data_IF_459576013855
#
_entry.id   IF_459576013855
#
_cell.length_a   1.000
_cell.length_b   1.000
_cell.length_c   1.000
_cell.angle_alpha   90.00
_cell.angle_beta   90.00
_cell.angle_gamma   90.00
#
_symmetry.space_group_name_H-M   'P 1'
#
loop_
_entity.id
_entity.type
_entity.pdbx_description
1 polymer ?
#
# COMPACT_ATOMS: atom_id res chain seq x y z
N UNK A 1 2.40 -16.15 -13.05
CA UNK A 1 2.91 -14.93 -13.26
C UNK A 1 1.67 -13.84 -13.85
N UNK A 2 1.42 -12.70 -12.84
CA UNK A 2 1.11 -11.80 -13.82
C UNK A 2 1.96 -10.83 -14.74
N UNK A 3 1.25 -10.80 -15.78
CA UNK A 3 2.41 -9.30 -16.20
C UNK A 3 2.34 -8.45 -15.39
N UNK A 4 3.08 -7.27 -15.54
CA UNK A 4 2.89 -5.84 -14.43
C UNK A 4 3.87 -4.56 -15.48
N UNK A 5 3.53 -4.80 -16.26
CA UNK A 5 4.64 -4.07 -17.15
C UNK A 5 5.54 -3.71 -17.20
N UNK A 6 6.49 -4.32 -16.09
CA UNK A 6 8.20 -3.84 -16.05
C UNK A 6 8.77 -4.82 -16.00
N UNK A 7 8.61 -5.81 -15.71
CA UNK A 7 9.50 -7.33 -15.63
C UNK A 7 10.13 -7.71 -14.80
N UNK A 8 9.92 -6.69 -13.50
CA UNK A 8 11.10 -6.75 -12.34
C UNK A 8 10.19 -7.93 -11.34
N UNK A 9 11.33 -8.33 -11.17
CA UNK A 9 11.27 -9.74 -10.12
C UNK A 9 12.10 -9.45 -8.38
N UNK A 10 11.63 -10.14 -7.86
CA UNK A 10 12.35 -10.65 -6.19
C UNK A 10 13.05 -11.50 -6.06
N UNK A 11 14.54 -11.81 -5.54
CA UNK A 11 14.95 -12.31 -5.25
C UNK A 11 14.90 -12.64 -3.81
N UNK A 12 14.13 -13.84 -3.39
CA UNK A 12 13.78 -14.03 -1.81
C UNK A 12 15.25 -14.53 -1.23
N UNK A 13 16.23 -14.68 -1.61
CA UNK A 13 17.80 -15.01 -0.79
C UNK A 13 18.29 -13.72 -0.39
N UNK A 14 18.17 -12.89 -1.04
CA UNK A 14 18.94 -11.08 -0.87
C UNK A 14 17.96 -10.20 -0.37
N UNK A 15 16.19 -10.64 -0.68
CA UNK A 15 15.45 -9.46 -0.15
C UNK A 15 16.11 -8.44 -1.26
N UNK A 16 16.13 -8.67 -2.35
CA UNK A 16 16.17 -7.76 -3.85
C UNK A 16 15.51 -7.46 -4.55
N UNK A 17 15.28 -6.79 -5.37
CA UNK A 17 14.75 -6.51 -6.44
C UNK A 17 15.90 -6.75 -7.65
N UNK A 18 15.19 -7.25 -8.69
CA UNK A 18 15.99 -7.87 -9.65
C UNK A 18 15.37 -6.76 -10.77
N UNK A 19 15.93 -5.88 -11.32
CA UNK A 19 15.63 -5.09 -12.61
C UNK A 19 16.32 -5.83 -14.21
N UNK A 20 15.33 -6.20 -15.35
CA UNK A 20 15.87 -6.51 -16.12
C UNK A 20 16.43 -4.87 -17.11
N UNK A 21 17.00 -5.66 -18.41
CA UNK A 21 18.19 -4.55 -19.01
C UNK A 21 16.29 -3.46 -19.44
N UNK A 22 16.45 -1.90 -19.77
CA UNK A 22 15.60 -1.02 -19.66
C UNK A 22 14.74 -0.36 -18.39
N UNK A 23 15.25 -1.16 -17.26
CA UNK A 23 14.25 -0.84 -16.22
C UNK A 23 15.40 0.21 -15.35
N UNK A 24 14.66 1.05 -14.60
CA UNK A 24 15.81 1.79 -13.23
C UNK A 24 15.44 1.63 -12.59
N UNK A 25 16.14 1.68 -11.27
CA UNK A 25 15.38 1.45 -9.83
C UNK A 25 16.81 1.59 -8.81
N UNK A 26 16.33 1.56 -7.23
CA UNK A 26 17.37 1.89 -5.72
C UNK A 26 18.75 0.89 -6.63
N UNK A 27 19.75 0.48 -6.29
CA UNK A 27 21.16 -0.52 -5.94
C UNK A 27 20.22 -1.24 -5.14
N UNK A 28 19.67 -1.01 -3.77
CA UNK A 28 19.70 -1.78 -2.81
C UNK A 28 17.75 -1.37 -2.69
N UNK A 29 16.98 -2.48 -1.91
CA UNK A 29 15.91 -1.97 -1.59
C UNK A 29 15.92 -1.62 0.02
N UNK A 30 15.27 -0.72 0.43
CA UNK A 30 15.15 -0.42 1.50
C UNK A 30 14.50 -1.55 2.67
N UNK A 31 15.18 -1.97 3.45
CA UNK A 31 14.18 -2.86 4.73
C UNK A 31 13.74 -2.33 5.85
N UNK A 32 12.50 -3.34 6.06
CA UNK A 32 11.84 -2.90 6.88
C UNK A 32 12.13 -4.16 8.16
N UNK A 33 12.25 -3.92 9.23
CA UNK A 33 12.98 -4.88 10.05
C UNK A 33 11.53 -4.84 10.98
N UNK A 34 11.68 -6.09 11.76
CA UNK A 34 10.22 -6.02 12.68
C UNK A 34 10.26 -5.16 13.76
N UNK A 35 11.65 -4.87 14.42
CA UNK A 35 11.46 -3.88 15.42
C UNK A 35 10.97 -2.53 14.97
N UNK A 36 10.70 -1.87 13.66
CA UNK A 36 10.40 -0.64 12.99
C UNK A 36 8.43 -1.56 13.02
N UNK A 37 7.75 -2.43 13.16
CA UNK A 37 6.43 -2.65 13.42
C UNK A 37 6.56 -2.87 14.19
N UNK A 38 6.86 -3.35 15.11
CA UNK A 38 6.49 -3.75 16.48
C UNK A 38 5.43 -2.58 17.41
N UNK A 39 5.76 -1.24 17.60
CA UNK A 39 5.08 -0.56 17.82
C UNK A 39 3.80 -0.26 17.44
N UNK A 40 3.51 -0.73 16.00
CA UNK A 40 2.24 -0.90 15.72
C UNK A 40 1.09 -2.02 15.73
N UNK A 41 1.67 -2.86 16.80
CA UNK A 41 0.94 -4.42 16.94
C UNK A 41 0.48 -4.36 18.37
N UNK A 42 -0.91 -4.97 18.58
CA UNK A 42 -1.78 -4.80 19.37
C UNK A 42 -0.41 -6.06 20.57
N UNK A 43 0.69 -6.56 20.29
CA UNK A 43 1.39 -7.16 21.38
C UNK A 43 3.13 -6.95 20.42
N UNK A 44 3.66 -5.96 21.19
CA UNK A 44 4.51 -5.30 21.26
C UNK A 44 6.23 -6.22 21.30
N UNK A 45 5.37 -7.28 21.80
CA UNK A 45 7.13 -8.73 22.34
C UNK A 45 6.94 -10.09 21.04
N UNK A 46 5.63 -9.21 20.13
CA UNK A 46 6.13 -10.42 19.10
C UNK A 46 7.26 -11.01 18.47
N UNK A 47 7.31 -12.21 18.05
CA UNK A 47 8.29 -12.84 16.96
C UNK A 47 7.30 -12.85 16.03
N UNK A 48 8.32 -12.32 14.85
CA UNK A 48 8.15 -12.82 13.45
C UNK A 48 9.91 -12.91 12.19
N UNK A 49 9.84 -12.65 11.24
CA UNK A 49 10.86 -12.37 10.46
C UNK A 49 11.43 -11.40 10.76
N UNK A 50 12.89 -11.44 10.85
CA UNK A 50 13.75 -10.44 10.88
C UNK A 50 13.35 -9.12 9.92
N UNK A 51 13.39 -9.55 8.84
CA UNK A 51 12.49 -8.94 7.87
C UNK A 51 11.58 -8.84 7.31
N UNK A 52 10.71 -7.85 7.57
CA UNK A 52 8.86 -7.44 7.43
C UNK A 52 9.05 -7.65 6.12
N UNK A 53 9.38 -6.49 5.27
CA UNK A 53 9.25 -6.21 3.85
C UNK A 53 10.08 -5.77 3.63
N UNK A 54 10.68 -5.72 2.08
CA UNK A 54 11.90 -4.52 1.43
C UNK A 54 10.71 -3.61 0.05
N UNK A 55 11.51 -2.67 -0.07
CA UNK A 55 10.79 -1.66 -0.56
C UNK A 55 11.58 -0.94 -1.47
N UNK A 56 11.77 -0.27 -2.77
CA UNK A 56 11.78 0.44 -3.43
C UNK A 56 10.97 1.48 -4.44
N UNK A 57 11.42 2.46 -4.27
CA UNK A 57 11.01 3.53 -4.28
C UNK A 57 11.45 4.30 -5.60
N UNK A 58 10.62 4.96 -6.58
CA UNK A 58 11.69 5.42 -7.80
C UNK A 58 11.93 4.47 -8.89
N UNK A 59 11.01 3.42 -9.22
CA UNK A 59 11.45 2.49 -10.17
C UNK A 59 10.54 2.71 -11.34
N UNK A 60 11.08 1.88 -12.71
CA UNK A 60 9.96 2.40 -14.06
C UNK A 60 11.02 2.05 -15.48
N UNK A 61 10.72 2.46 -16.13
CA UNK A 61 11.19 1.57 -17.52
C UNK A 61 12.13 3.83 -17.80
N UNK A 62 13.45 3.42 -18.46
CA UNK A 62 14.51 4.30 -18.40
C UNK A 62 14.08 5.39 -19.34
N UNK A 63 13.32 4.82 -20.44
CA UNK A 63 12.59 5.63 -21.55
C UNK A 63 11.51 6.63 -20.88
N UNK A 64 10.80 6.16 -19.63
CA UNK A 64 9.51 6.95 -19.20
C UNK A 64 10.01 7.91 -17.89
N UNK A 65 11.16 7.53 -17.73
CA UNK A 65 12.29 8.31 -16.10
C UNK A 65 11.82 9.64 -16.34
N UNK A 66 12.15 10.46 -17.88
CA UNK A 66 12.03 12.13 -17.95
C UNK A 66 10.45 12.64 -17.63
N UNK A 67 9.40 11.98 -18.26
CA UNK A 67 8.04 12.22 -18.08
C UNK A 67 7.65 11.72 -16.46
N UNK A 68 7.65 10.86 -15.93
CA UNK A 68 7.90 10.59 -14.61
C UNK A 68 8.40 11.85 -13.77
N UNK A 69 9.54 11.79 -14.00
CA UNK A 69 9.78 13.18 -13.00
C UNK A 69 9.32 14.69 -13.57
N UNK A 70 8.96 14.99 -14.51
CA UNK A 70 8.25 15.77 -14.72
C UNK A 70 6.79 16.03 -14.48
N UNK A 71 6.34 15.00 -14.46
CA UNK A 71 4.89 14.93 -13.17
C UNK A 71 4.63 14.95 -12.22
N UNK A 72 5.88 14.82 -11.36
CA UNK A 72 6.27 14.56 -9.85
C UNK A 72 5.32 13.45 -9.40
N UNK A 73 5.60 12.40 -10.70
CA UNK A 73 4.62 11.01 -10.19
C UNK A 73 6.00 9.74 -10.15
N UNK A 74 5.85 8.78 -8.99
CA UNK A 74 6.89 7.68 -9.19
C UNK A 74 5.64 6.13 -9.15
N UNK A 75 6.65 5.30 -9.31
CA UNK A 75 6.13 3.97 -9.18
C UNK A 75 6.98 3.02 -7.82
N UNK A 76 6.40 2.92 -6.91
CA UNK A 76 7.14 2.29 -6.02
C UNK A 76 6.99 0.17 -5.80
N UNK A 77 7.93 -0.11 -5.55
CA UNK A 77 7.19 -2.15 -5.43
C UNK A 77 7.66 -2.37 -4.19
N UNK A 78 6.89 -3.36 -4.00
CA UNK A 78 6.71 -3.76 -2.23
C UNK A 78 7.03 -5.17 -2.17
N UNK A 79 7.94 -5.76 -1.21
CA UNK A 79 7.80 -7.61 -1.29
C UNK A 79 7.88 -7.60 0.16
N UNK A 80 6.50 -7.81 0.94
CA UNK A 80 5.99 -8.71 1.96
C UNK A 80 6.64 -10.03 2.31
N UNK A 81 7.49 -10.61 3.78
CA UNK A 81 7.67 -11.47 4.16
C UNK A 81 6.32 -12.40 3.92
N UNK A 82 6.61 -13.47 3.41
CA UNK A 82 5.48 -14.85 4.18
C UNK A 82 5.62 -14.93 6.00
N UNK A 83 4.54 -15.32 6.55
CA UNK A 83 4.90 -15.79 7.80
C UNK A 83 3.58 -14.91 8.49
N UNK A 84 3.96 -14.78 9.54
CA UNK A 84 3.02 -13.41 11.04
C UNK A 84 4.02 -13.57 11.54
N UNK A 85 3.99 -11.93 12.26
CA UNK A 85 4.21 -11.16 13.73
C UNK A 85 3.32 -11.55 14.79
N UNK A 86 3.55 -12.94 15.58
CA UNK A 86 2.56 -13.74 16.82
C UNK A 86 2.25 -14.30 15.79
N UNK A 87 0.52 -13.88 16.28
CA UNK A 87 -1.01 -13.90 15.98
C UNK A 87 -1.34 -13.33 14.82
N UNK A 88 -0.97 -11.30 14.32
CA UNK A 88 -0.86 -10.89 13.69
C UNK A 88 -0.13 -11.15 12.12
N UNK A 89 -0.90 -10.77 10.75
CA UNK A 89 -0.35 -10.97 9.84
C UNK A 89 1.03 -9.87 9.65
N UNK A 90 2.05 -10.10 8.83
CA UNK A 90 2.55 -9.73 7.74
C UNK A 90 2.29 -8.21 7.39
N UNK A 91 2.63 -6.79 7.89
CA UNK A 91 1.84 -5.81 7.96
C UNK A 91 2.88 -4.44 7.80
N UNK A 92 2.46 -3.52 7.30
CA UNK A 92 3.36 -2.11 7.25
C UNK A 92 2.82 -1.26 8.89
N UNK A 93 3.52 -0.32 8.82
CA UNK A 93 3.11 -0.21 10.85
C UNK A 93 1.92 0.88 10.40
N UNK A 94 1.40 0.90 9.37
CA UNK A 94 0.51 1.90 8.88
C UNK A 94 0.57 3.78 9.10
N UNK A 95 0.46 4.49 7.83
CA UNK A 95 0.46 6.07 7.82
C UNK A 95 -0.45 6.42 6.80
N UNK A 96 -0.18 7.91 6.90
CA UNK A 96 -1.38 8.91 6.48
C UNK A 96 -0.15 9.33 5.42
N UNK A 97 -0.59 9.72 4.15
CA UNK A 97 0.14 10.54 3.48
C UNK A 97 0.24 12.05 3.91
N UNK A 98 1.81 12.64 3.75
CA UNK A 98 1.94 13.78 4.41
C UNK A 98 1.62 15.02 3.30
N UNK A 99 1.48 16.34 3.45
CA UNK A 99 0.92 17.08 2.61
C UNK A 99 2.06 17.07 1.03
N UNK A 100 1.85 16.75 0.07
CA UNK A 100 2.83 16.83 -0.69
C UNK A 100 2.85 18.38 -1.07
N UNK A 101 4.55 18.95 -1.69
CA UNK A 101 4.69 20.43 -1.90
C UNK A 101 4.29 20.81 -3.29
N UNK A 102 3.70 19.41 -4.22
CA UNK A 102 3.50 19.53 -5.36
C UNK A 102 1.99 19.75 -5.85
N UNK A 103 1.26 19.39 -4.68
CA UNK A 103 -0.19 19.88 -4.63
C UNK A 103 -0.86 20.22 -3.39
N UNK A 104 -0.29 20.83 -2.85
CA UNK A 104 -0.68 21.10 -1.34
C UNK A 104 -1.48 20.29 -0.42
N UNK A 105 -1.47 19.23 -0.77
CA UNK A 105 -2.66 18.40 0.10
C UNK A 105 -2.22 16.95 0.19
N UNK A 106 -2.17 15.97 0.96
CA UNK A 106 -2.21 14.42 0.80
C UNK A 106 -2.59 14.10 -0.84
N UNK A 107 -2.48 12.37 -1.00
CA UNK A 107 -2.14 12.12 -2.14
C UNK A 107 -2.38 11.22 -2.08
N UNK A 108 -3.67 10.33 -2.73
CA UNK A 108 -4.04 9.14 -3.25
C UNK A 108 -2.75 8.28 -3.57
N UNK A 109 -2.84 6.96 -3.13
CA UNK A 109 -2.09 5.65 -3.42
C UNK A 109 -2.64 5.40 -4.32
N UNK A 110 -2.44 4.37 -5.54
CA UNK A 110 -3.01 3.38 -6.31
C UNK A 110 -2.01 2.54 -6.53
N UNK A 111 -2.69 1.24 -5.39
CA UNK A 111 -1.89 -0.16 -5.54
C UNK A 111 -2.40 -1.60 -6.38
N UNK A 112 -1.31 -1.89 -7.17
CA UNK A 112 -1.92 -3.09 -8.28
C UNK A 112 -1.40 -4.56 -7.66
N UNK A 113 -1.78 -5.23 -7.02
CA UNK A 113 -0.95 -6.67 -6.50
C UNK A 113 -0.44 -7.19 -7.49
N UNK A 114 0.67 -8.01 -7.31
CA UNK A 114 1.22 -8.55 -8.72
C UNK A 114 1.26 -9.99 -8.27
N UNK A 115 1.74 -10.32 -6.47
CA UNK A 115 1.31 -11.96 -5.92
C UNK A 115 1.05 -11.88 -5.01
N UNK A 116 0.58 -12.90 -4.45
CA UNK A 116 -0.36 -13.12 -3.17
C UNK A 116 -1.57 -12.54 -3.02
N UNK A 117 -2.02 -12.43 -1.87
CA UNK A 117 -3.30 -11.73 -1.40
C UNK A 117 -2.93 -10.71 -0.24
N UNK A 118 -3.48 -9.72 -0.98
CA UNK A 118 -3.01 -8.75 -0.09
C UNK A 118 -4.86 -7.88 0.66
N UNK A 119 -4.32 -7.33 1.86
CA UNK A 119 -5.66 -6.55 2.32
C UNK A 119 -5.00 -5.06 2.55
N UNK A 120 -5.31 -4.27 1.83
CA UNK A 120 -5.39 -2.79 2.13
C UNK A 120 -6.31 -2.13 3.13
N UNK A 121 -5.88 -2.42 4.59
CA UNK A 121 -6.82 -1.41 5.53
C UNK A 121 -6.74 0.29 5.01
N UNK A 122 -7.77 0.59 5.32
CA UNK A 122 -7.71 2.19 5.70
C UNK A 122 -8.71 2.91 6.45
N UNK A 123 -8.50 3.88 7.11
CA UNK A 123 -9.81 4.37 8.27
C UNK A 123 -9.72 6.01 7.54
N UNK A 124 -10.16 6.79 7.64
CA UNK A 124 -10.92 8.24 7.05
C UNK A 124 -9.88 9.13 8.32
N UNK A 125 -9.49 8.64 9.43
CA UNK A 125 -8.72 9.65 9.99
C UNK A 125 -7.87 8.97 10.98
N UNK A 126 -6.68 9.12 11.69
CA UNK A 126 -5.73 8.76 11.85
C UNK A 126 -6.15 8.99 14.10
N UNK A 127 -7.37 10.35 13.86
CA UNK A 127 -7.34 10.63 15.20
C UNK A 127 -8.58 9.44 16.31
N UNK A 128 -9.28 9.80 17.32
CA UNK A 128 -9.26 8.98 17.97
C UNK A 128 -11.29 8.20 17.58
N UNK A 129 -11.49 9.34 16.72
CA UNK A 129 -12.79 8.52 16.46
C UNK A 129 -12.12 8.36 14.70
N UNK A 130 -11.80 7.09 14.30
CA UNK A 130 -10.89 6.67 12.87
C UNK A 130 -12.18 7.45 11.93
N UNK A 131 -13.30 7.27 12.08
CA UNK A 131 -14.47 7.49 10.83
C UNK A 131 -14.90 5.90 10.13
N UNK A 132 -15.17 5.80 8.95
CA UNK A 132 -15.13 4.81 8.36
C UNK A 132 -14.34 4.07 8.20
N UNK A 133 -13.63 2.43 8.35
CA UNK A 133 -12.76 1.39 7.95
C UNK A 133 -13.53 0.89 7.47
N UNK A 134 -12.10 0.69 6.33
CA UNK A 134 -12.46 -0.68 5.35
C UNK A 134 -11.42 -1.66 5.29
N UNK A 135 -11.41 -2.81 5.04
CA UNK A 135 -10.44 -3.81 4.78
C UNK A 135 -10.95 -4.46 3.29
N UNK A 136 -10.39 -3.97 2.39
CA UNK A 136 -10.07 -4.26 1.01
C UNK A 136 -9.02 -5.71 0.45
N UNK A 137 -9.90 -6.61 0.03
CA UNK A 137 -9.51 -7.37 0.09
C UNK A 137 -8.99 -7.60 -1.64
N UNK A 138 -7.60 -8.36 -1.62
CA UNK A 138 -7.10 -7.64 -3.17
C UNK A 138 -6.29 -8.86 -3.49
N UNK A 139 -6.54 -9.81 -4.80
CA UNK A 139 -5.25 -10.98 -5.71
C UNK A 139 -4.33 -9.93 -6.77
N UNK A 140 -3.72 -10.98 -7.20
CA UNK A 140 -2.98 -10.77 -8.00
C UNK A 140 -3.63 -9.99 -9.23
N UNK A 141 -3.23 -9.24 -9.79
CA UNK A 141 -3.82 -7.89 -11.26
C UNK A 141 -4.98 -7.47 -10.63
N UNK A 142 -5.40 -7.17 -9.44
CA UNK A 142 -6.40 -6.31 -9.15
C UNK A 142 -5.47 -5.19 -8.20
N UNK A 143 -6.60 -4.14 -8.47
CA UNK A 143 -5.93 -2.71 -7.91
C UNK A 143 -7.06 -2.23 -6.71
N UNK A 144 -6.41 -1.16 -5.53
CA UNK A 144 -6.87 -1.12 -5.14
C UNK A 144 -6.47 0.61 -4.88
N UNK A 145 -7.43 1.80 -4.52
CA UNK A 145 -6.97 2.81 -4.48
C UNK A 145 -7.56 3.36 -3.09
N UNK A 146 -6.14 3.71 -2.18
CA UNK A 146 -6.50 4.80 -1.14
C UNK A 146 -6.88 6.37 -1.25
N UNK A 147 -7.98 6.90 -0.93
CA UNK A 147 -7.77 8.25 -1.06
C UNK A 147 -7.12 8.80 -0.34
N UNK A 148 -6.84 10.44 -0.73
CA UNK A 148 -6.13 11.60 0.04
C UNK A 148 -6.48 11.43 1.37
N UNK A 149 -5.56 11.61 2.72
CA UNK A 149 -5.74 12.08 3.77
C UNK A 149 -6.15 10.55 4.73
N UNK A 150 -6.48 9.64 3.70
CA UNK A 150 -6.73 8.43 4.95
C UNK A 150 -5.49 8.09 5.48
N UNK A 151 -5.69 7.42 6.73
CA UNK A 151 -4.52 6.31 7.10
C UNK A 151 -5.10 5.23 6.68
N UNK A 152 -3.85 4.33 6.47
CA UNK A 152 -3.96 3.20 5.83
C UNK A 152 -2.79 2.34 5.99
N UNK A 153 -2.57 0.67 6.30
CA UNK A 153 -1.72 -0.07 5.62
C UNK A 153 -2.31 -1.50 5.00
N UNK A 154 -0.86 -2.33 4.30
CA UNK A 154 -0.46 -2.89 3.99
C UNK A 154 -0.66 -4.28 4.13
N UNK A 155 -1.53 -5.50 3.98
CA UNK A 155 -1.15 -6.92 4.97
C UNK A 155 -1.16 -7.65 4.01
N UNK A 156 -0.44 -8.57 4.43
CA UNK A 156 -0.04 -9.78 3.70
C UNK A 156 -1.59 -10.75 4.17
N UNK A 157 -2.43 -11.49 3.57
CA UNK A 157 -3.58 -11.65 3.90
C UNK A 157 -3.06 -13.55 4.20
N UNK A 158 -1.64 -13.67 3.70
CA UNK A 158 -1.74 -15.10 3.62
C UNK A 158 -0.11 -15.56 4.69
N UNK A 159 -0.58 -16.61 5.60
CA UNK A 159 0.96 -17.28 6.10
C UNK A 159 1.49 -17.78 5.25
N UNK A 160 1.64 -18.43 4.12
CA UNK A 160 2.73 -19.05 3.65
C UNK A 160 3.00 -18.56 2.07
N UNK A 161 2.58 -17.63 1.94
CA UNK A 161 2.45 -17.26 0.51
C UNK A 161 3.27 -15.53 0.75
N UNK A 162 3.94 -15.02 0.44
CA UNK A 162 4.40 -13.45 0.39
C UNK A 162 3.64 -13.22 0.01
N UNK A 163 3.59 -11.36 -0.06
CA UNK A 163 2.80 -10.71 -1.30
C UNK A 163 3.92 -9.69 -1.85
N UNK A 164 3.46 -9.26 -2.80
CA UNK A 164 4.51 -8.40 -3.39
C UNK A 164 2.89 -7.56 -4.75
N UNK A 165 3.58 -5.99 -5.06
CA UNK A 165 2.59 -5.38 -5.27
C UNK A 165 3.46 -4.29 -5.49
N UNK A 166 3.01 -3.92 -6.83
CA UNK A 166 2.91 -1.97 -7.94
C UNK A 166 2.35 -0.61 -6.93
N UNK A 167 2.62 0.14 -6.44
CA UNK A 167 2.02 1.79 -6.27
C UNK A 167 2.12 2.73 -6.98
N UNK A 168 1.31 3.66 -7.61
CA UNK A 168 1.68 5.22 -7.65
C UNK A 168 1.37 5.79 -6.74
N UNK A 169 2.28 6.93 -6.25
CA UNK A 169 2.73 7.52 -5.69
C UNK A 169 3.58 9.29 -6.05
N UNK A 170 2.72 9.96 -5.54
CA UNK A 170 3.51 11.31 -5.56
C UNK A 170 4.81 11.55 -5.22
N UNK A 171 5.73 12.02 -6.37
CA UNK A 171 7.41 11.90 -6.08
C UNK A 171 8.00 12.65 -4.69
N UNK A 172 7.42 13.65 -4.89
CA UNK A 172 7.72 14.10 -3.00
C UNK A 172 6.85 13.54 -2.13
N UNK A 173 6.87 12.23 -2.01
CA UNK A 173 5.79 11.15 -0.86
C UNK A 173 6.83 12.00 0.60
N UNK A 174 5.36 11.65 1.63
CA UNK A 174 5.86 11.88 2.37
C UNK A 174 4.99 11.17 4.08
N UNK A 175 5.37 10.99 4.40
CA UNK A 175 4.04 10.24 5.47
C UNK A 175 4.44 10.77 6.76
N UNK A 176 3.30 10.72 7.75
CA UNK A 176 2.71 11.35 8.89
C UNK A 176 2.55 9.93 9.76
N UNK A 177 2.84 9.89 11.08
CA UNK A 177 3.13 8.59 11.84
C UNK A 177 2.34 9.10 13.01
N UNK A 178 2.43 10.21 13.72
CA UNK A 178 1.93 10.64 15.27
C UNK A 178 0.98 10.13 15.08
N UNK A 179 0.10 10.58 14.52
CA UNK A 179 -1.39 9.87 15.23
C UNK A 179 -1.86 8.79 15.41
N UNK A 180 -1.32 7.80 14.26
CA UNK A 180 -1.01 6.57 14.48
C UNK A 180 -0.40 5.74 15.48
N UNK A 181 0.68 6.32 15.79
CA UNK A 181 1.56 6.11 17.33
C UNK A 181 1.23 6.13 17.92
N UNK A 182 0.22 7.52 18.18
CA UNK A 182 -0.45 8.02 19.36
C UNK A 182 -1.57 6.91 20.13
N UNK A 183 -1.93 6.11 18.84
CA UNK A 183 -2.96 5.21 19.65
C UNK A 183 -2.60 3.71 19.71
N UNK A 184 -0.93 3.77 19.42
CA UNK A 184 -0.61 2.07 19.17
C UNK A 184 -0.85 1.62 17.90
N UNK A 185 -1.21 2.04 16.54
CA UNK A 185 -1.20 1.53 15.49
C UNK A 185 -2.85 2.11 15.08
N UNK A 186 -3.57 0.95 14.09
CA UNK A 186 -4.87 1.23 13.37
C UNK A 186 -5.97 0.77 14.30
N UNK A 187 -7.05 2.10 14.02
CA UNK A 187 -7.90 1.38 14.61
C UNK A 187 -8.53 -0.12 14.90
N UNK A 188 -8.30 -1.12 14.14
CA UNK A 188 -8.20 -2.42 14.23
C UNK A 188 -7.05 -3.25 13.74
N UNK A 189 -7.43 -4.55 14.88
CA UNK A 189 -5.53 -4.97 14.90
C UNK A 189 -5.99 -6.45 13.97
N UNK A 190 -5.89 -6.99 12.55
CA UNK A 190 -6.05 -8.21 12.22
C UNK A 190 -5.23 -9.42 12.65
N UNK A 191 -5.70 -10.18 13.45
CA UNK A 191 -5.35 -11.47 13.75
C UNK A 191 -5.87 -12.92 13.05
N UNK A 192 -4.82 -13.73 13.09
CA UNK A 192 -4.88 -15.56 12.53
C UNK A 192 -5.45 -15.96 13.82
N UNK A 193 -6.85 -16.69 13.50
CA UNK A 193 -7.23 -17.71 14.73
C UNK A 193 -6.60 -18.92 14.31
N UNK A 194 -6.81 -19.92 15.21
CA UNK A 194 -5.50 -21.23 14.89
C UNK A 194 -6.45 -21.92 13.74
N UNK A 195 -7.33 -21.98 13.33
CA UNK A 195 -8.10 -22.36 11.90
C UNK A 195 -7.15 -21.63 10.93
N UNK A 196 -6.64 -20.60 11.21
CA UNK A 196 -6.07 -19.33 9.98
C UNK A 196 -6.42 -18.61 9.52
N UNK A 197 -7.97 -18.47 9.60
CA UNK A 197 -8.90 -17.32 9.05
C UNK A 197 -8.31 -15.93 10.21
N UNK A 198 -8.22 -14.89 8.85
CA UNK A 198 -8.07 -13.69 9.69
C UNK A 198 -9.88 -13.01 10.13
N UNK A 199 -9.29 -12.51 11.30
CA UNK A 199 -10.42 -11.79 12.28
C UNK A 199 -10.30 -10.12 12.96
N UNK A 200 -10.75 -9.53 12.85
CA UNK A 200 -10.26 -8.01 13.39
C UNK A 200 -10.87 -7.71 15.21
N UNK A 201 -9.42 -7.46 15.62
CA UNK A 201 -10.00 -7.19 16.94
C UNK A 201 -9.90 -5.59 17.15
N UNK A 202 -11.21 -4.49 17.64
CA UNK A 202 -10.70 -3.37 17.62
C UNK A 202 -9.50 -2.84 18.72
N UNK A 203 -8.97 -1.68 18.06
CA UNK A 203 -8.23 -0.64 18.89
C UNK A 203 -8.89 -0.35 19.97
N UNK A 204 -8.71 -0.78 21.52
CA UNK A 204 -9.35 0.77 22.21
C UNK A 204 -9.30 1.97 22.25
N UNK A 205 -8.10 1.93 21.73
CA UNK A 205 -7.25 3.72 21.74
C UNK A 205 -8.16 4.45 20.84
N UNK A 206 -9.32 3.46 19.67
CA UNK A 206 -10.05 4.36 19.12
C UNK A 206 -11.46 4.07 19.70
N UNK A 207 -12.32 5.05 19.22
CA UNK A 207 -13.74 4.82 19.19
C UNK A 207 -14.06 4.39 17.82
N UNK A 208 -14.34 3.20 17.81
CA UNK A 208 -14.26 2.39 16.38
C UNK A 208 -16.26 2.13 16.27
N UNK A 209 -16.89 2.32 14.96
CA UNK A 209 -18.54 1.80 15.20
C UNK A 209 -18.29 0.29 14.37
N UNK A 210 -17.47 0.61 13.48
CA UNK A 210 -17.93 -0.79 12.30
C UNK A 210 -16.35 -0.67 11.29
N UNK A 211 -16.10 -1.96 11.03
CA UNK A 211 -15.34 -2.12 10.03
C UNK A 211 -16.12 -3.14 8.51
N UNK A 212 -15.78 -2.37 7.60
CA UNK A 212 -16.77 -2.87 6.50
C UNK A 212 -15.37 -3.92 5.72
N UNK A 213 -15.42 -5.13 5.45
CA UNK A 213 -14.83 -6.14 4.84
C UNK A 213 -15.58 -6.13 3.64
N UNK A 214 -14.52 -5.93 2.39
CA UNK A 214 -14.88 -5.87 0.97
C UNK A 214 -13.91 -6.41 0.14
N UNK A 215 -13.97 -6.91 -1.31
CA UNK A 215 -12.93 -6.67 -2.60
C UNK A 215 -12.70 -6.24 -2.40
N UNK A 216 -11.46 -5.89 -3.52
CA UNK A 216 -11.83 -4.95 -4.77
C UNK A 216 -12.76 -4.91 -5.63
N UNK A 217 -12.67 -3.38 -6.05
CA UNK A 217 -13.49 -3.23 -7.19
C UNK A 217 -12.79 -2.23 -8.06
N UNK A 218 -14.27 -2.30 -9.59
CA UNK A 218 -13.21 -1.69 -10.39
C UNK A 218 -13.46 -0.21 -10.22
N UNK A 219 -12.73 0.76 -10.26
CA UNK A 219 -12.62 2.13 -10.40
C UNK A 219 -13.18 2.78 -11.52
N UNK A 220 -13.99 2.57 -11.94
CA UNK A 220 -14.77 3.53 -13.53
C UNK A 220 -14.72 4.73 -13.36
N UNK A 221 -14.92 5.22 -12.07
CA UNK A 221 -14.36 7.01 -12.19
C UNK A 221 -13.25 7.30 -12.16
N UNK A 222 -12.18 6.35 -11.78
CA UNK A 222 -10.59 7.06 -12.87
C UNK A 222 -9.99 6.08 -13.51
N UNK A 223 -11.17 6.07 -14.46
CA UNK A 223 -11.21 4.83 -15.89
C UNK A 223 -10.22 4.12 -15.67
N UNK A 224 -9.88 3.39 -14.49
CA UNK A 224 -8.92 2.18 -14.18
C UNK A 224 -8.82 0.74 -15.13
N UNK A 225 -8.47 0.10 -15.66
CA UNK A 225 -8.76 -0.76 -16.56
C UNK A 225 -8.01 -2.08 -15.84
N UNK A 226 -9.31 -3.09 -16.41
CA UNK A 226 -9.20 -4.37 -15.42
C UNK A 226 -8.23 -5.24 -16.72
N UNK A 227 -7.07 -6.10 -15.67
CA UNK A 227 -6.36 -6.98 -16.55
C UNK A 227 -5.08 -6.06 -17.61
N UNK A 228 -5.14 -4.98 -17.37
CA UNK A 228 -3.99 -4.07 -17.76
C UNK A 228 -3.20 -3.68 -16.28
N UNK A 229 -1.58 -4.01 -16.74
CA UNK A 229 -0.65 -3.13 -15.23
C UNK A 229 -1.20 -1.72 -15.31
N UNK A 230 -0.72 -1.15 -13.98
CA UNK A 230 -1.96 -0.07 -14.14
C UNK A 230 0.07 0.85 -14.90
N UNK A 231 1.07 0.54 -14.54
CA UNK A 231 2.51 0.90 -15.25
C UNK A 231 2.02 0.92 -17.11
N UNK A 232 1.40 -0.59 -17.39
CA UNK A 232 1.42 -0.08 -18.98
C UNK A 232 0.13 0.54 -19.08
N UNK A 233 -0.81 1.01 -18.50
CA UNK A 233 -1.92 1.98 -18.50
C UNK A 233 -1.54 3.43 -18.60
N UNK A 234 -0.16 3.35 -17.77
CA UNK A 234 0.46 4.97 -17.96
C UNK A 234 0.79 5.06 -19.01
N UNK A 235 1.61 4.05 -19.98
CA UNK A 235 2.69 3.68 -21.31
C UNK A 235 1.32 4.42 -22.15
N UNK A 236 0.49 3.73 -22.38
CA UNK A 236 -0.70 3.68 -23.20
C UNK A 236 -1.24 5.89 -23.08
N UNK A 237 -1.10 5.92 -21.76
CA UNK A 237 -1.79 6.98 -21.73
C UNK A 237 -1.41 8.04 -20.47
N UNK A 238 -0.22 9.07 -20.66
CA UNK A 238 0.65 9.54 -19.87
C UNK A 238 -0.27 9.75 -18.48
N UNK A 239 -1.30 10.58 -18.92
CA UNK A 239 -1.98 11.73 -17.94
C UNK A 239 -3.34 10.45 -17.29
N UNK A 240 -3.31 8.82 -17.49
CA UNK A 240 -3.71 8.23 -16.65
C UNK A 240 -4.33 8.64 -15.35
N UNK A 241 -2.98 8.85 -14.69
CA UNK A 241 -2.96 9.08 -13.50
C UNK A 241 -2.81 10.51 -12.72
N UNK A 242 -2.89 10.95 -13.91
CA UNK A 242 -2.68 12.38 -13.14
C UNK A 242 -3.65 13.15 -11.92
N UNK A 243 -4.71 12.16 -11.83
CA UNK A 243 -5.64 12.03 -9.81
C UNK A 243 -4.56 11.99 -8.70
N UNK A 244 -3.15 11.53 -8.98
CA UNK A 244 -2.28 11.06 -8.00
C UNK A 244 -2.18 12.02 -7.47
N UNK A 245 -1.18 13.00 -8.58
CA UNK A 245 -0.49 13.75 -8.74
C UNK A 245 -1.03 15.51 -8.25
N UNK A 246 -2.38 15.39 -8.66
CA UNK A 246 -3.21 16.66 -8.62
C UNK A 246 -4.32 16.02 -8.30
N UNK A 247 -4.86 15.83 -7.12
CA UNK A 247 -6.30 15.38 -6.28
C UNK A 247 -6.85 16.12 -6.30
N UNK A 248 -6.59 17.30 -6.07
CA UNK A 248 -7.48 18.29 -6.13
C UNK A 248 -8.46 19.05 -7.42
N UNK A 249 -8.22 18.04 -8.65
CA UNK A 249 -8.93 18.72 -9.77
C UNK A 249 -9.85 17.29 -9.66
N UNK A 250 -9.84 15.90 -8.58
CA UNK A 250 -10.75 15.27 -8.80
C UNK A 250 -11.49 14.90 -7.47
N UNK A 251 -11.80 16.38 -6.89
CA UNK A 251 -12.65 16.40 -5.53
C UNK A 251 -13.84 15.58 -5.51
N UNK A 252 -14.88 15.77 -6.74
CA UNK A 252 -16.11 15.06 -6.38
C UNK A 252 -15.96 13.49 -6.31
N UNK A 253 -14.72 13.16 -7.16
CA UNK A 253 -14.40 11.55 -6.94
C UNK A 253 -14.41 11.32 -5.44
N UNK A 254 -13.68 11.88 -5.39
CA UNK A 254 -13.12 11.63 -3.62
C UNK A 254 -14.19 11.74 -2.28
N UNK A 255 -15.16 12.70 -2.76
CA UNK A 255 -16.35 12.70 -2.10
C UNK A 255 -17.20 11.55 -1.69
N UNK A 256 -17.23 11.24 -0.78
CA UNK A 256 -18.15 9.69 0.09
C UNK A 256 -17.55 8.77 -0.78
N UNK A 257 -16.24 8.82 -0.99
CA UNK A 257 -15.28 7.35 -2.20
C UNK A 257 -15.54 6.47 -0.64
N UNK A 258 -15.77 4.98 -1.57
CA UNK A 258 -16.32 3.68 -1.06
C UNK A 258 -15.17 3.43 -1.85
N UNK A 259 -13.87 2.87 -1.19
CA UNK A 259 -12.78 2.06 -1.71
C UNK A 259 -13.45 0.13 -2.42
#
# INVERSE_FOLDING_TARGET
MIETGLGITFDENSNEFLYPAGTFGPSRAEQRYLKDILHSMANHDSKGPDIVYSIAMDVGLVKDQADLVKRELLFGIVAYAAGSIGDEPIKSQGHIHASSKTCQMSTPEVYEIWSGEAIIYMQENGSKDPGRCYAVQAKAGEVVIVPPGWAHCTINASRTERLVFGAWCVRDYGFEYEAIRAHNGLAFYPKFTVQGKLIWIPNTSYQTKQLIEKNARQYSEFAIEENVPIYQQYEQENTKFDFVVRPDLWKEEWLDFVP
#
